data_IF_724624831466
#
_entry.id   IF_724624831466
#
_cell.length_a   1.000
_cell.length_b   1.000
_cell.length_c   1.000
_cell.angle_alpha   90.00
_cell.angle_beta   90.00
_cell.angle_gamma   90.00
#
_symmetry.space_group_name_H-M   'P 1'
#
loop_
_entity.id
_entity.type
_entity.pdbx_description
1 polymer ?
#
# COMPACT_ATOMS: atom_id res chain seq x y z
N UNK A 1 -17.67 0.76 0.08
CA UNK A 1 -16.31 0.24 0.69
C UNK A 1 -15.97 1.05 0.88
N UNK A 2 -15.11 0.88 1.69
CA UNK A 2 -14.03 2.14 1.98
C UNK A 2 -12.54 1.94 1.71
N UNK A 3 -12.22 2.34 0.28
CA UNK A 3 -10.88 2.07 -0.41
C UNK A 3 -10.18 3.15 0.47
N UNK A 4 -9.08 2.98 0.48
CA UNK A 4 -7.61 3.98 1.12
C UNK A 4 -7.69 4.50 -0.39
N UNK A 5 -7.79 5.81 -0.57
CA UNK A 5 -7.81 6.95 -1.70
C UNK A 5 -6.64 7.13 -1.75
N UNK A 6 -5.55 7.33 -0.67
CA UNK A 6 -4.40 8.09 -0.32
C UNK A 6 -3.47 6.92 -1.00
N UNK A 7 -3.33 5.54 -0.19
CA UNK A 7 -2.26 4.46 -1.22
C UNK A 7 -2.85 4.29 -2.37
N UNK A 8 -3.92 4.11 -2.84
CA UNK A 8 -4.20 4.16 -4.42
C UNK A 8 -3.93 5.16 -5.10
N UNK A 9 -4.26 6.31 -4.94
CA UNK A 9 -3.45 7.28 -5.57
C UNK A 9 -2.23 7.61 -6.10
N UNK A 10 -0.62 7.12 -4.22
CA UNK A 10 0.02 6.86 -4.74
C UNK A 10 0.86 5.74 -5.26
N UNK A 11 -0.27 4.88 -5.57
CA UNK A 11 0.55 3.27 -6.23
C UNK A 11 0.11 4.37 -7.55
N UNK A 12 -0.90 5.00 -8.41
CA UNK A 12 -1.29 5.19 -9.55
C UNK A 12 -0.27 6.42 -9.61
N UNK A 13 -0.01 7.34 -9.06
CA UNK A 13 1.03 8.38 -9.50
C UNK A 13 2.59 7.56 -9.45
N UNK A 14 3.00 6.89 -8.68
CA UNK A 14 4.46 6.59 -9.21
C UNK A 14 4.48 5.13 -9.68
N UNK A 15 3.78 4.57 -9.73
CA UNK A 15 3.53 2.89 -10.34
C UNK A 15 3.12 2.55 -11.83
N UNK A 16 1.92 3.51 -11.68
CA UNK A 16 0.37 3.80 -12.56
C UNK A 16 -0.92 2.28 -12.32
N UNK A 17 -0.24 1.33 -11.96
CA UNK A 17 -0.86 0.01 -11.92
C UNK A 17 -0.73 -0.62 -10.56
N UNK A 18 -1.65 -1.62 -9.70
CA UNK A 18 -1.57 -2.05 -8.50
C UNK A 18 -0.25 -3.39 -8.93
N UNK A 19 -0.66 -3.79 -9.95
CA UNK A 19 0.64 -4.96 -10.28
C UNK A 19 1.54 -4.99 -10.65
N UNK A 20 2.17 -3.50 -11.17
CA UNK A 20 2.97 -2.86 -11.29
C UNK A 20 4.08 -2.52 -9.73
N UNK A 21 3.12 -2.21 -8.96
CA UNK A 21 3.80 -1.66 -7.84
C UNK A 21 4.32 -3.17 -6.93
N UNK A 22 2.76 -4.20 -7.06
CA UNK A 22 3.26 -5.61 -6.50
C UNK A 22 4.79 -6.05 -7.29
N UNK A 23 4.54 -5.86 -8.11
CA UNK A 23 6.10 -6.83 -9.08
C UNK A 23 7.74 -6.08 -8.12
N UNK A 24 7.19 -4.56 -8.71
CA UNK A 24 8.29 -3.60 -7.48
C UNK A 24 8.53 -4.39 -6.44
N UNK A 25 7.90 -5.12 -5.67
CA UNK A 25 7.96 -5.18 -4.25
C UNK A 25 8.06 -6.47 -4.28
N UNK A 26 7.93 -7.42 -5.28
CA UNK A 26 8.18 -8.93 -5.68
C UNK A 26 7.21 -9.66 -4.89
N UNK A 27 5.39 -9.24 -4.71
CA UNK A 27 4.87 -9.58 -4.12
C UNK A 27 3.64 -9.81 -4.61
N UNK A 28 2.56 -10.72 -4.13
CA UNK A 28 1.47 -11.02 -4.94
C UNK A 28 0.08 -9.29 -4.81
N UNK A 29 0.13 -9.70 -6.39
CA UNK A 29 -1.19 -8.41 -6.64
C UNK A 29 -2.35 -8.38 -5.48
N UNK A 30 -3.04 -9.68 -5.07
CA UNK A 30 -3.95 -9.44 -4.25
C UNK A 30 -3.46 -9.48 -2.69
N UNK A 31 -2.22 -8.93 -2.40
CA UNK A 31 -1.65 -8.82 -0.86
C UNK A 31 -1.86 -7.15 -1.47
N UNK A 32 -1.81 -6.25 -2.64
CA UNK A 32 -2.13 -5.44 -2.63
C UNK A 32 -3.25 -4.64 -2.34
N UNK A 33 -3.83 -5.48 -3.45
CA UNK A 33 -5.97 -5.41 -2.98
C UNK A 33 -6.21 -5.24 -2.43
N UNK A 34 -5.62 -6.76 -1.24
CA UNK A 34 -6.16 -6.59 0.22
C UNK A 34 -5.93 -5.47 1.05
N UNK A 35 -4.87 -4.94 1.18
CA UNK A 35 -4.45 -3.46 1.73
C UNK A 35 -4.74 -2.45 1.20
N UNK A 36 -4.94 -2.20 -0.13
CA UNK A 36 -5.93 -1.18 -0.45
C UNK A 36 -7.60 -0.82 -0.29
N UNK A 37 -8.22 -2.50 -0.49
CA UNK A 37 -9.70 -2.33 -0.44
C UNK A 37 -10.00 -2.95 0.91
N UNK A 38 -9.16 -2.58 2.27
CA UNK A 38 -9.69 -3.21 3.29
C UNK A 38 -10.04 -2.44 4.28
N UNK A 39 -11.00 -2.46 4.84
CA UNK A 39 -12.09 -1.12 5.97
C UNK A 39 -11.12 -1.77 7.38
N UNK A 40 -10.26 -1.88 7.72
CA UNK A 40 -9.78 -1.70 8.94
C UNK A 40 -7.79 -0.85 9.08
N UNK A 41 -8.34 0.27 9.12
CA UNK A 41 -7.22 1.34 9.38
C UNK A 41 -6.69 0.66 10.80
N UNK A 42 -7.01 0.11 11.74
CA UNK A 42 -6.21 -0.17 12.68
C UNK A 42 -5.95 -1.92 13.03
N UNK A 43 -5.55 -2.46 11.61
CA UNK A 43 -5.11 -3.79 11.69
C UNK A 43 -4.66 -3.75 10.39
N UNK A 44 -3.84 -3.17 9.57
CA UNK A 44 -2.60 -3.32 8.61
C UNK A 44 -2.10 -4.54 8.88
N UNK A 45 -1.96 -5.92 8.80
CA UNK A 45 -1.36 -6.77 8.69
C UNK A 45 0.30 -6.92 7.97
N UNK A 46 0.57 -5.85 7.84
CA UNK A 46 1.65 -5.75 7.18
C UNK A 46 2.67 -5.49 7.99
N UNK A 47 3.49 -5.69 8.44
CA UNK A 47 4.67 -5.59 9.81
C UNK A 47 5.18 -4.48 9.52
N UNK A 48 5.71 -4.02 10.61
CA UNK A 48 6.31 -2.46 10.31
C UNK A 48 7.67 -2.26 8.95
N UNK A 49 8.40 -3.33 8.77
CA UNK A 49 9.23 -3.80 7.96
C UNK A 49 8.65 -3.79 6.28
N UNK A 50 7.48 -4.46 6.21
CA UNK A 50 6.80 -4.02 5.28
C UNK A 50 5.85 -2.92 4.89
N UNK A 51 5.40 -2.27 5.98
CA UNK A 51 4.85 -0.98 5.61
C UNK A 51 5.99 0.13 4.97
N UNK A 52 7.10 -0.02 6.08
CA UNK A 52 8.63 1.10 5.39
C UNK A 52 8.94 0.84 3.96
N UNK A 53 8.89 -0.83 3.55
CA UNK A 53 9.21 -1.23 2.22
C UNK A 53 8.12 -0.92 1.19
N UNK A 54 6.79 -0.32 1.46
CA UNK A 54 5.82 0.15 0.33
C UNK A 54 6.19 1.84 0.93
N UNK A 55 6.43 2.06 1.84
CA UNK A 55 6.40 3.52 1.90
C UNK A 55 7.92 4.05 1.42
N UNK A 56 8.91 3.56 1.36
CA UNK A 56 10.13 3.47 0.95
C UNK A 56 10.25 3.50 -0.86
N UNK A 57 9.30 2.34 -1.61
CA UNK A 57 8.91 2.61 -2.71
C UNK A 57 7.91 3.80 -3.21
N UNK A 58 7.31 4.37 -2.06
CA UNK A 58 6.02 4.84 -2.87
C UNK A 58 6.57 6.38 -2.58
N UNK A 59 8.05 6.35 -1.90
CA UNK A 59 8.70 7.71 -1.56
C UNK A 59 7.93 8.66 -0.61
N UNK A 60 7.22 7.90 0.84
CA UNK A 60 6.51 8.78 1.25
C UNK A 60 6.62 8.12 2.79
N UNK A 61 6.14 9.09 3.74
CA UNK A 61 6.32 8.08 5.00
C UNK A 61 5.42 6.76 5.29
N UNK A 62 5.76 5.83 6.12
CA UNK A 62 4.63 5.10 6.26
C UNK A 62 3.39 5.79 7.10
N UNK A 63 3.54 6.62 7.93
CA UNK A 63 1.96 7.24 8.54
C UNK A 63 1.25 8.28 7.48
N UNK A 64 1.81 8.70 6.10
CA UNK A 64 1.11 9.06 5.28
C UNK A 64 0.23 8.17 4.96
N UNK A 65 0.40 6.96 4.87
CA UNK A 65 -0.41 5.88 4.04
C UNK A 65 -0.83 4.90 4.47
N UNK A 66 -0.46 4.83 6.03
CA UNK A 66 -0.59 4.06 6.90
C UNK A 66 -0.82 4.68 8.80
N UNK A 67 -2.26 5.42 8.77
CA UNK A 67 -2.88 5.83 9.83
C UNK A 67 -3.05 4.32 11.04
N UNK A 68 -2.23 4.61 12.05
CA UNK A 68 -2.41 4.01 12.93
C UNK A 68 -3.75 3.47 13.77
#
# INVERSE_FOLDING_TARGET
MEVDYRLKAKIAEKFGTQWRFAYFLGIDEAIVSKVVNRRQKRRCWLTAERKRAWADALGCRPEEIFED
#
